data_IF_405358837470
#
_entry.id   IF_405358837470
#
_cell.length_a   1.000
_cell.length_b   1.000
_cell.length_c   1.000
_cell.angle_alpha   90.00
_cell.angle_beta   90.00
_cell.angle_gamma   90.00
#
_symmetry.space_group_name_H-M   'P 1'
#
loop_
_entity.id
_entity.type
_entity.pdbx_description
1 polymer ?
#
# COMPACT_ATOMS: atom_id res chain seq x y z
N UNK A 1 -5.74 -13.95 8.09
CA UNK A 1 -4.29 -13.50 8.90
C UNK A 1 -4.89 -11.72 8.95
N UNK A 2 -4.90 -11.30 7.49
CA UNK A 2 -4.49 -10.51 7.25
C UNK A 2 -6.12 -9.43 7.20
N UNK A 3 -7.25 -10.17 7.74
CA UNK A 3 -8.16 -9.68 7.94
C UNK A 3 -8.84 -9.32 6.76
N UNK A 4 -8.45 -9.14 5.21
CA UNK A 4 -8.86 -8.89 4.17
C UNK A 4 -10.24 -9.98 3.82
N UNK A 5 -11.15 -9.30 3.60
CA UNK A 5 -12.31 -10.16 3.24
C UNK A 5 -11.76 -11.49 2.20
N UNK A 6 -12.79 -12.45 2.62
CA UNK A 6 -11.98 -13.40 1.76
C UNK A 6 -13.70 -14.30 0.83
N UNK A 7 -14.05 -13.58 -0.79
CA UNK A 7 -14.89 -14.07 -0.77
C UNK A 7 -14.78 -14.76 -2.26
N UNK A 8 -14.46 -15.94 -2.87
CA UNK A 8 -14.30 -16.18 -4.04
C UNK A 8 -14.64 -16.10 -5.35
N UNK A 9 -15.78 -14.91 -5.39
CA UNK A 9 -16.48 -14.64 -6.96
C UNK A 9 -15.88 -13.00 -6.55
N UNK A 10 -16.08 -12.16 -6.18
CA UNK A 10 -16.10 -10.74 -6.44
C UNK A 10 -14.90 -10.43 -5.96
N UNK A 11 -13.35 -10.78 -5.02
CA UNK A 11 -12.41 -10.80 -4.83
C UNK A 11 -11.71 -11.23 -6.38
N UNK A 12 -12.23 -11.79 -7.29
CA UNK A 12 -11.68 -12.89 -8.28
C UNK A 12 -12.08 -12.05 -9.61
N UNK A 13 -13.40 -11.14 -9.14
CA UNK A 13 -14.22 -11.14 -10.43
C UNK A 13 -13.24 -9.90 -11.43
N UNK A 14 -12.98 -10.04 -12.22
CA UNK A 14 -12.18 -9.74 -13.37
C UNK A 14 -12.74 -8.13 -13.88
N UNK A 15 -12.18 -7.12 -14.78
CA UNK A 15 -12.56 -6.33 -15.37
C UNK A 15 -12.90 -6.92 -16.86
N UNK A 16 -13.93 -6.07 -17.63
CA UNK A 16 -14.36 -6.44 -18.51
C UNK A 16 -13.23 -6.47 -19.88
N UNK A 17 -13.08 -7.95 -20.42
CA UNK A 17 -12.13 -7.84 -21.51
C UNK A 17 -12.69 -8.90 -23.00
N UNK A 18 -12.52 -7.97 -24.14
CA UNK A 18 -13.04 -8.53 -25.67
C UNK A 18 -12.82 -9.89 -25.73
N UNK A 19 -12.03 -10.48 -25.01
CA UNK A 19 -11.08 -12.11 -25.50
C UNK A 19 -12.05 -12.96 -24.52
N UNK A 20 -12.33 -12.26 -23.30
CA UNK A 20 -13.10 -13.47 -22.28
C UNK A 20 -14.34 -13.89 -21.54
N UNK A 21 -15.02 -14.33 -22.39
CA UNK A 21 -16.14 -14.71 -21.28
C UNK A 21 -16.12 -14.67 -20.30
N UNK A 22 -17.64 -14.03 -19.64
CA UNK A 22 -17.79 -13.92 -18.22
C UNK A 22 -17.03 -12.56 -17.42
N UNK A 23 -15.77 -11.88 -18.32
CA UNK A 23 -15.35 -10.92 -18.04
C UNK A 23 -16.02 -9.55 -17.26
N UNK A 24 -17.16 -9.56 -17.81
CA UNK A 24 -17.95 -8.73 -17.51
C UNK A 24 -19.16 -8.54 -16.57
N UNK A 25 -18.86 -9.81 -15.13
CA UNK A 25 -19.75 -10.10 -14.33
C UNK A 25 -19.71 -8.99 -13.74
N UNK A 26 -19.31 -8.45 -13.26
CA UNK A 26 -19.67 -6.97 -12.26
C UNK A 26 -20.58 -6.09 -12.88
N UNK A 27 -20.53 -5.57 -14.08
CA UNK A 27 -21.58 -4.68 -14.72
C UNK A 27 -23.02 -5.21 -15.01
N UNK A 28 -22.93 -6.85 -14.51
CA UNK A 28 -24.42 -7.42 -14.39
C UNK A 28 -25.16 -7.30 -13.13
N UNK A 29 -24.15 -6.43 -12.19
CA UNK A 29 -24.84 -5.99 -10.82
C UNK A 29 -25.26 -4.31 -11.36
N UNK A 30 -26.97 -4.65 -10.61
CA UNK A 30 -27.51 -2.92 -11.45
C UNK A 30 -28.23 -2.36 -10.10
N UNK A 31 -27.86 -1.19 -10.15
CA UNK A 31 -28.45 -0.26 -9.17
C UNK A 31 -30.27 -0.72 -9.16
N UNK A 32 -31.21 -0.86 -8.06
CA UNK A 32 -32.44 -0.82 -8.10
C UNK A 32 -32.86 0.60 -9.11
N UNK A 33 -34.45 0.97 -9.97
CA UNK A 33 -34.83 1.68 -9.83
C UNK A 33 -35.30 3.54 -8.98
N UNK A 34 -34.63 4.39 -9.19
CA UNK A 34 -34.62 5.45 -8.55
C UNK A 34 -32.89 5.31 -7.69
N UNK A 35 -32.40 4.68 -7.84
CA UNK A 35 -30.59 4.37 -7.31
C UNK A 35 -29.70 4.22 -7.85
N UNK A 36 -28.60 5.07 -7.46
CA UNK A 36 -27.28 4.96 -7.95
C UNK A 36 -26.29 3.81 -7.03
N UNK A 37 -25.33 3.39 -8.07
CA UNK A 37 -24.01 3.10 -7.20
C UNK A 37 -23.17 4.09 -7.16
N UNK A 38 -22.87 4.59 -5.82
CA UNK A 38 -21.91 5.75 -5.59
C UNK A 38 -20.39 5.03 -4.98
N UNK A 39 -19.44 5.45 -5.50
CA UNK A 39 -18.02 4.89 -5.24
C UNK A 39 -16.79 5.12 -5.42
N UNK A 40 -16.19 4.99 -5.35
CA UNK A 40 -14.50 5.26 -5.49
C UNK A 40 -13.78 4.09 -5.54
N UNK A 41 -12.48 4.16 -5.97
CA UNK A 41 -11.44 3.34 -6.33
C UNK A 41 -10.64 4.29 -5.09
N UNK A 42 -9.63 3.77 -4.12
CA UNK A 42 -8.44 4.74 -2.85
C UNK A 42 -7.18 4.20 -3.90
N UNK A 43 -6.86 5.33 -4.83
CA UNK A 43 -5.79 4.96 -5.65
C UNK A 43 -4.03 4.82 -4.84
N UNK A 44 -3.35 3.61 -5.18
CA UNK A 44 -2.21 3.72 -4.71
C UNK A 44 -2.48 3.19 -2.97
N UNK A 45 -3.61 2.66 -2.07
CA UNK A 45 -3.94 2.81 -1.24
C UNK A 45 -2.85 2.50 0.19
N UNK A 46 -2.16 1.17 -0.36
CA UNK A 46 -1.31 0.55 0.21
C UNK A 46 0.63 0.60 -0.08
N UNK A 47 0.46 1.73 -1.21
CA UNK A 47 1.92 2.23 -1.36
C UNK A 47 1.63 3.78 -0.56
N UNK A 48 0.63 4.17 -0.61
CA UNK A 48 1.05 5.28 0.21
C UNK A 48 0.75 5.13 1.86
N UNK A 49 0.12 3.97 2.39
CA UNK A 49 0.07 3.55 3.72
C UNK A 49 2.18 2.98 4.10
N UNK A 50 2.35 2.37 3.25
CA UNK A 50 3.74 1.84 3.47
C UNK A 50 4.76 3.01 3.17
N UNK A 51 4.56 4.08 2.21
CA UNK A 51 5.50 5.55 2.45
C UNK A 51 5.39 6.32 3.81
N UNK A 52 4.45 6.52 4.10
CA UNK A 52 3.54 7.23 5.51
C UNK A 52 4.26 6.54 6.30
N UNK A 53 4.22 5.30 6.52
CA UNK A 53 4.80 4.66 7.46
C UNK A 53 6.30 4.91 7.70
N UNK A 54 7.08 4.79 6.12
CA UNK A 54 8.59 5.03 6.57
C UNK A 54 8.79 6.48 6.73
N UNK A 55 8.28 7.45 6.39
CA UNK A 55 8.31 8.83 6.21
C UNK A 55 8.06 9.23 7.96
N UNK A 56 7.27 8.58 8.48
CA UNK A 56 7.10 8.99 10.23
C UNK A 56 8.29 8.41 10.95
N UNK A 57 9.15 7.42 10.29
CA UNK A 57 10.17 7.03 11.37
C UNK A 57 11.17 7.78 11.12
N UNK A 58 11.30 8.38 9.74
CA UNK A 58 12.74 9.00 9.24
C UNK A 58 12.84 10.53 9.50
N UNK A 59 11.59 11.34 9.15
CA UNK A 59 11.25 13.21 9.80
C UNK A 59 10.67 13.13 9.98
N UNK A 60 9.45 12.37 10.23
CA UNK A 60 7.79 12.31 10.76
C UNK A 60 7.51 13.85 9.78
N UNK A 61 7.69 14.22 8.22
CA UNK A 61 6.97 14.99 7.48
C UNK A 61 7.28 14.27 5.51
N UNK A 62 6.03 14.39 5.53
CA UNK A 62 5.57 13.70 4.01
C UNK A 62 6.39 14.01 2.79
N UNK A 63 6.73 13.06 2.30
CA UNK A 63 7.36 13.47 1.03
C UNK A 63 9.33 13.48 1.62
N UNK A 64 9.16 13.41 2.68
CA UNK A 64 10.98 13.04 3.06
C UNK A 64 11.88 12.15 2.68
N UNK A 65 10.78 10.77 2.44
CA UNK A 65 11.61 9.89 1.50
C UNK A 65 11.68 9.68 0.13
N UNK A 66 12.55 9.19 -0.77
CA UNK A 66 12.20 8.93 -2.16
C UNK A 66 10.80 8.23 -2.37
N UNK A 67 11.14 7.19 -1.83
CA UNK A 67 9.78 6.41 -2.12
C UNK A 67 8.30 7.22 -1.95
N UNK A 68 8.27 8.27 -0.40
CA UNK A 68 6.95 9.09 -0.67
C UNK A 68 6.90 9.82 -1.57
N UNK A 69 7.81 10.29 -2.00
CA UNK A 69 7.78 11.32 -2.98
C UNK A 69 7.43 11.09 -3.90
N UNK A 70 7.59 9.80 -4.64
CA UNK A 70 7.43 8.95 -6.21
C UNK A 70 6.15 8.55 -5.61
N UNK A 71 5.71 8.73 -4.14
CA UNK A 71 3.96 8.21 -4.47
C UNK A 71 2.96 9.36 -4.38
N UNK A 72 3.27 10.44 -3.34
CA UNK A 72 2.88 11.71 -3.65
C UNK A 72 2.99 12.82 -4.97
N UNK A 73 3.95 12.83 -5.90
CA UNK A 73 4.19 13.63 -6.80
C UNK A 73 4.77 12.68 -8.24
N UNK A 74 4.78 11.82 -7.76
CA UNK A 74 5.21 10.77 -9.33
C UNK A 74 4.70 10.39 -10.25
N UNK A 75 4.72 11.10 -11.64
CA UNK A 75 3.51 10.91 -12.86
C UNK A 75 3.64 9.98 -13.54
N UNK A 76 2.70 8.95 -14.29
CA UNK A 76 3.22 8.33 -14.91
C UNK A 76 3.65 8.56 -16.27
N UNK A 77 3.33 9.68 -16.92
CA UNK A 77 3.52 10.50 -17.97
C UNK A 77 4.81 11.68 -17.66
N UNK A 78 5.20 11.23 -16.86
CA UNK A 78 6.91 11.93 -17.01
C UNK A 78 7.65 10.69 -16.84
N UNK A 79 7.31 9.36 -16.42
CA UNK A 79 8.38 8.48 -15.73
C UNK A 79 8.38 8.73 -14.22
N UNK A 80 8.13 9.51 -13.61
CA UNK A 80 8.45 9.86 -12.44
C UNK A 80 7.95 9.03 -11.03
N UNK A 81 7.00 8.23 -11.37
CA UNK A 81 6.27 7.60 -10.54
C UNK A 81 7.20 6.07 -9.95
N UNK A 82 7.10 5.47 -9.22
CA UNK A 82 7.57 4.58 -8.68
C UNK A 82 7.77 3.34 -9.61
N UNK A 83 6.53 2.96 -10.43
CA UNK A 83 6.82 1.65 -10.93
C UNK A 83 7.59 2.16 -12.35
N UNK A 84 7.83 3.47 -13.14
CA UNK A 84 8.20 3.77 -14.17
C UNK A 84 10.05 3.95 -13.97
N UNK A 85 10.67 4.33 -12.47
CA UNK A 85 11.65 4.16 -12.29
C UNK A 85 11.80 2.95 -11.92
N UNK A 86 11.37 1.62 -11.71
CA UNK A 86 11.55 0.41 -11.41
C UNK A 86 11.81 0.06 -12.49
N UNK A 87 11.35 0.14 -13.47
CA UNK A 87 10.70 -0.53 -14.64
C UNK A 87 11.84 0.18 -15.65
N UNK A 88 12.61 0.95 -15.74
CA UNK A 88 14.02 2.00 -16.21
C UNK A 88 15.02 1.56 -15.58
N UNK A 89 15.34 1.52 -14.32
CA UNK A 89 16.65 0.80 -13.50
C UNK A 89 16.62 -0.93 -13.95
N UNK A 90 15.38 -1.69 -14.06
CA UNK A 90 15.83 -3.38 -14.39
C UNK A 90 15.94 -3.49 -16.10
N UNK A 91 15.09 -2.84 -16.89
CA UNK A 91 14.78 -2.40 -18.02
C UNK A 91 13.46 -3.40 -18.46
N UNK A 92 12.23 -3.16 -17.80
CA UNK A 92 11.33 -4.00 -17.68
C UNK A 92 9.66 -2.86 -18.41
N UNK A 93 8.86 -3.52 -18.71
CA UNK A 93 7.87 -2.62 -18.76
C UNK A 93 7.00 -2.18 -17.70
N UNK A 94 6.44 -1.34 -17.58
CA UNK A 94 5.99 -0.33 -15.93
C UNK A 94 4.58 -1.48 -15.59
N UNK A 95 4.15 -2.38 -16.44
CA UNK A 95 3.14 -2.92 -15.51
C UNK A 95 4.06 -4.20 -15.33
N UNK A 96 5.21 -4.89 -16.03
CA UNK A 96 5.86 -6.18 -15.04
C UNK A 96 6.68 -5.33 -13.60
N UNK A 97 7.18 -4.01 -13.73
CA UNK A 97 7.30 -3.78 -12.68
C UNK A 97 6.31 -3.49 -11.79
N UNK A 98 5.04 -3.28 -11.55
CA UNK A 98 3.92 -2.62 -10.77
C UNK A 98 4.01 -4.19 -10.40
N UNK A 99 3.85 -5.30 -10.93
CA UNK A 99 3.58 -6.70 -10.21
C UNK A 99 5.07 -6.89 -9.31
N UNK A 100 6.13 -6.83 -9.93
CA UNK A 100 7.37 -6.58 -9.25
C UNK A 100 7.44 -5.65 -7.62
N UNK A 101 7.00 -4.45 -7.96
CA UNK A 101 7.56 -3.83 -6.68
C UNK A 101 5.89 -3.78 -5.59
N UNK A 102 4.56 -4.24 -5.81
CA UNK A 102 3.82 -5.30 -5.14
C UNK A 102 4.35 -6.56 -4.40
N UNK A 103 4.90 -7.54 -5.22
CA UNK A 103 5.55 -8.74 -4.77
C UNK A 103 6.44 -8.20 -3.62
N UNK A 104 7.36 -7.30 -4.02
CA UNK A 104 8.78 -6.93 -3.04
C UNK A 104 8.26 -6.01 -1.69
N UNK A 105 7.42 -5.09 -1.85
CA UNK A 105 6.73 -4.76 -0.66
C UNK A 105 6.06 -5.73 0.19
N UNK A 106 5.79 -6.70 -0.17
CA UNK A 106 4.82 -7.98 0.21
C UNK A 106 5.80 -9.22 1.35
N UNK A 107 7.27 -8.37 0.77
CA UNK A 107 8.47 -9.23 1.50
C UNK A 107 9.00 -10.33 0.49
N UNK A 108 8.51 -10.55 -0.53
CA UNK A 108 8.83 -11.56 -1.07
C UNK A 108 10.51 -11.13 -1.79
N UNK A 109 11.35 -11.99 -1.60
CA UNK A 109 12.82 -12.18 -1.63
C UNK A 109 13.23 -12.33 -3.19
N UNK A 110 14.64 -11.91 -3.80
CA UNK A 110 15.18 -11.73 -4.57
C UNK A 110 15.04 -13.24 -5.53
N UNK A 111 14.80 -14.54 -5.11
CA UNK A 111 14.42 -15.77 -5.80
C UNK A 111 13.06 -15.66 -6.28
N UNK A 112 12.40 -14.40 -5.92
CA UNK A 112 10.99 -14.81 -6.59
C UNK A 112 11.09 -13.24 -7.59
N UNK A 113 12.11 -12.50 -7.61
CA UNK A 113 12.28 -11.52 -8.56
C UNK A 113 12.89 -12.41 -9.58
N UNK A 114 13.38 -12.92 -9.41
CA UNK A 114 14.58 -13.91 -10.62
C UNK A 114 13.87 -14.76 -11.12
N UNK A 115 13.14 -15.23 -10.76
CA UNK A 115 11.90 -16.00 -11.51
C UNK A 115 11.29 -15.54 -12.36
N UNK A 116 10.27 -14.29 -11.84
CA UNK A 116 9.95 -13.47 -12.55
C UNK A 116 10.18 -12.36 -13.99
N UNK A 117 11.56 -12.22 -13.38
CA UNK A 117 12.20 -11.37 -14.50
C UNK A 117 12.66 -12.32 -15.74
N UNK A 118 12.70 -13.97 -15.26
CA UNK A 118 12.93 -14.67 -16.81
C UNK A 118 11.23 -15.14 -17.09
N UNK A 119 10.21 -15.13 -16.48
CA UNK A 119 9.14 -15.33 -16.88
C UNK A 119 8.98 -14.47 -18.04
N UNK A 120 9.15 -12.74 -17.56
CA UNK A 120 8.74 -12.08 -18.76
C UNK A 120 9.98 -11.55 -20.02
N UNK A 121 11.05 -12.05 -19.79
CA UNK A 121 11.92 -12.26 -20.62
C UNK A 121 12.77 -13.35 -21.08
N UNK A 122 11.84 -14.42 -21.56
CA UNK A 122 12.73 -15.54 -21.99
C UNK A 122 14.36 -15.78 -22.02
N UNK A 123 14.76 -14.54 -22.91
CA UNK A 123 15.87 -14.43 -23.18
C UNK A 123 17.38 -13.81 -21.82
N UNK A 124 16.54 -13.66 -20.87
CA UNK A 124 17.67 -13.59 -19.85
C UNK A 124 17.96 -15.28 -19.21
N UNK A 125 19.16 -14.91 -19.11
CA UNK A 125 19.71 -16.24 -17.89
C UNK A 125 19.99 -15.81 -16.36
N UNK A 126 19.84 -17.13 -16.05
CA UNK A 126 19.65 -17.24 -14.48
C UNK A 126 20.52 -16.18 -13.71
N UNK A 127 21.96 -16.09 -14.27
CA UNK A 127 22.69 -15.32 -14.26
C UNK A 127 22.71 -13.68 -13.77
N UNK A 128 22.45 -13.42 -15.32
CA UNK A 128 21.59 -11.88 -15.72
C UNK A 128 20.75 -11.64 -14.57
N UNK A 129 19.62 -12.83 -14.62
CA UNK A 129 18.65 -12.47 -13.89
C UNK A 129 18.87 -12.32 -12.10
N UNK A 130 19.65 -13.03 -11.87
CA UNK A 130 20.01 -12.68 -10.36
C UNK A 130 20.94 -11.36 -10.07
N UNK A 131 21.69 -10.70 -11.06
CA UNK A 131 22.24 -9.54 -11.08
C UNK A 131 21.42 -8.37 -11.27
N UNK A 132 20.49 -8.49 -12.19
CA UNK A 132 19.17 -7.66 -12.26
C UNK A 132 18.25 -7.17 -10.75
N UNK A 133 18.53 -8.28 -10.07
CA UNK A 133 17.41 -8.50 -9.09
C UNK A 133 18.44 -8.16 -7.89
N UNK A 134 19.57 -8.16 -7.65
CA UNK A 134 20.26 -7.98 -6.71
C UNK A 134 20.56 -6.38 -6.81
N UNK A 135 20.51 -5.99 -8.29
CA UNK A 135 21.12 -4.00 -8.18
C UNK A 135 20.02 -3.95 -7.99
N UNK A 136 18.62 -4.48 -8.28
CA UNK A 136 17.30 -3.58 -8.04
C UNK A 136 16.98 -3.52 -6.06
N UNK A 137 17.13 -4.80 -5.53
CA UNK A 137 16.89 -5.11 -4.37
C UNK A 137 17.92 -3.65 -3.51
N UNK A 138 19.03 -3.63 -3.81
CA UNK A 138 19.73 -3.08 -3.27
C UNK A 138 19.46 -1.11 -3.96
N UNK A 139 19.25 -0.83 -4.93
CA UNK A 139 18.32 0.57 -5.38
C UNK A 139 17.18 0.38 -4.21
N UNK A 140 16.11 -0.09 -4.15
CA UNK A 140 15.17 0.07 -3.54
C UNK A 140 15.03 -0.54 -1.84
N UNK A 141 15.35 -1.67 -1.83
CA UNK A 141 15.31 -2.32 -0.13
C UNK A 141 16.18 -1.76 0.69
N UNK A 142 17.55 -1.74 -0.02
CA UNK A 142 19.00 -0.78 0.62
C UNK A 142 20.03 -2.31 0.57
N UNK A 143 20.66 -1.79 1.05
CA UNK A 143 21.80 -2.84 2.07
C UNK A 143 21.67 -3.11 3.17
N UNK A 144 21.67 -4.27 4.23
CA UNK A 144 21.45 -4.44 5.57
C UNK A 144 22.90 -3.64 6.73
N UNK A 145 22.54 -3.23 7.34
CA UNK A 145 23.93 -2.19 8.45
C UNK A 145 23.25 -2.52 9.93
N UNK A 146 23.62 -2.57 10.37
CA UNK A 146 23.78 -3.34 11.88
C UNK A 146 24.27 -2.02 12.76
N UNK A 147 23.32 -1.65 13.83
CA UNK A 147 23.37 -0.28 15.16
C UNK A 147 23.84 -1.47 16.23
N UNK A 148 25.13 -1.42 17.01
CA UNK A 148 25.78 -2.49 17.68
C UNK A 148 25.10 -2.26 19.23
N UNK A 149 25.10 -2.86 19.82
CA UNK A 149 24.42 -3.40 21.26
C UNK A 149 25.27 -2.22 22.64
N UNK A 150 24.88 -1.97 23.54
CA UNK A 150 24.84 -1.76 24.57
C UNK A 150 26.46 -2.66 25.35
N UNK A 151 26.47 -3.93 24.77
CA UNK A 151 27.63 -4.70 25.15
C UNK A 151 28.72 -4.51 24.04
N UNK A 152 27.93 -4.64 22.46
CA UNK A 152 28.92 -3.91 21.56
C UNK A 152 30.18 -2.67 21.26
N UNK A 153 28.44 -1.60 21.77
CA UNK A 153 29.72 -0.41 22.05
C UNK A 153 30.49 -0.30 22.99
N UNK A 154 30.19 -0.69 23.94
CA UNK A 154 31.49 -1.03 25.40
C UNK A 154 32.71 -2.10 24.50
N UNK A 155 32.37 -2.77 23.97
CA UNK A 155 33.57 -3.44 23.56
C UNK A 155 34.31 -2.45 22.60
N UNK A 156 33.48 -1.55 21.61
CA UNK A 156 34.30 -1.06 20.95
C UNK A 156 34.96 -0.20 21.68
N UNK A 157 34.66 0.67 22.95
CA UNK A 157 35.81 1.62 23.97
C UNK A 157 36.42 0.70 24.38
N UNK A 158 36.32 -0.48 24.89
CA UNK A 158 37.73 -1.06 25.89
C UNK A 158 38.28 -1.44 24.76
N UNK A 159 38.30 -2.18 23.79
CA UNK A 159 39.40 -2.72 22.88
C UNK A 159 39.72 -1.67 21.33
N UNK A 160 39.56 -0.01 22.08
CA UNK A 160 40.00 1.18 21.44
C UNK A 160 40.00 0.62 19.70
N UNK A 161 38.76 0.29 19.49
CA UNK A 161 38.84 -0.02 18.19
C UNK A 161 38.27 1.30 17.31
N UNK A 162 38.86 2.08 16.32
CA UNK A 162 38.28 2.78 15.27
C UNK A 162 36.92 1.81 14.72
N UNK A 163 35.91 2.32 14.47
CA UNK A 163 34.72 1.39 14.14
C UNK A 163 34.59 3.05 12.57
N UNK A 164 34.42 2.60 11.70
CA UNK A 164 33.88 3.55 10.35
C UNK A 164 31.97 3.65 10.87
N UNK A 165 31.34 4.46 10.82
CA UNK A 165 29.90 4.27 11.53
C UNK A 165 29.38 5.46 10.06
N UNK A 166 28.09 5.53 9.82
CA UNK A 166 27.75 6.41 8.69
C UNK A 166 26.72 7.54 9.95
N UNK A 167 26.18 8.28 9.11
CA UNK A 167 25.71 9.48 9.62
C UNK A 167 24.56 9.09 11.10
N UNK A 168 23.50 8.00 10.93
CA UNK A 168 22.69 7.23 11.04
C UNK A 168 23.80 6.33 12.22
N UNK A 169 24.55 6.35 12.70
CA UNK A 169 25.83 5.65 13.61
C UNK A 169 25.85 3.81 13.46
N UNK A 170 24.77 3.52 11.82
CA UNK A 170 25.27 2.25 11.79
C UNK A 170 26.38 1.81 10.92
N UNK A 171 26.95 0.71 11.22
CA UNK A 171 28.45 -0.18 10.67
C UNK A 171 27.76 -0.93 9.80
N UNK A 172 28.78 -1.34 8.96
CA UNK A 172 29.14 -2.31 8.10
C UNK A 172 29.21 -3.61 8.10
N UNK A 173 28.63 -4.72 7.77
CA UNK A 173 28.68 -5.93 8.04
C UNK A 173 30.26 -6.68 8.03
N UNK A 174 31.16 -5.50 7.15
CA UNK A 174 32.60 -5.81 7.61
C UNK A 174 32.98 -5.26 8.51
N UNK A 175 32.87 -4.28 9.49
CA UNK A 175 32.96 -3.41 10.53
C UNK A 175 32.61 -4.29 11.55
N UNK A 176 31.08 -4.87 11.33
CA UNK A 176 30.74 -5.81 12.38
C UNK A 176 31.47 -7.46 12.78
N UNK A 177 32.21 -7.96 11.46
CA UNK A 177 32.90 -8.80 11.41
C UNK A 177 34.05 -8.81 11.95
N UNK A 178 35.11 -7.89 11.88
CA UNK A 178 36.18 -6.80 12.07
C UNK A 178 36.05 -6.99 13.70
N UNK A 179 35.11 -6.35 14.54
CA UNK A 179 35.05 -5.96 15.98
C UNK A 179 34.71 -7.43 16.33
N UNK A 180 33.89 -8.06 16.19
CA UNK A 180 33.51 -9.80 16.15
C UNK A 180 35.01 -10.72 16.21
N UNK A 181 35.84 -10.32 15.68
CA UNK A 181 36.86 -10.97 15.85
C UNK A 181 37.94 -10.57 16.44
N UNK A 182 38.00 -8.86 16.66
CA UNK A 182 38.95 -8.37 17.91
C UNK A 182 38.17 -9.08 19.25
N UNK A 183 36.87 -9.05 19.60
CA UNK A 183 36.41 -9.48 20.65
C UNK A 183 36.23 -11.27 21.16
N UNK A 184 36.88 -11.69 20.27
CA UNK A 184 36.79 -13.16 20.10
C UNK A 184 38.33 -13.80 20.68
N UNK A 185 39.72 -12.86 19.79
CA UNK A 185 40.85 -12.39 20.60
C UNK A 185 40.84 -12.38 21.74
N UNK A 186 40.28 -11.40 22.29
CA UNK A 186 40.11 -10.92 23.75
C UNK A 186 39.58 -11.75 24.54
N UNK A 187 38.87 -12.27 24.67
CA UNK A 187 38.64 -13.33 25.30
C UNK A 187 38.02 -14.69 24.53
N UNK A 188 38.84 -15.59 24.54
CA UNK A 188 38.18 -17.01 23.88
C UNK A 188 36.65 -17.66 24.22
N UNK A 189 36.06 -17.53 25.62
CA UNK A 189 35.28 -18.27 26.17
C UNK A 189 33.58 -17.37 26.53
N UNK A 190 33.86 -16.23 25.94
CA UNK A 190 32.83 -15.47 26.16
C UNK A 190 32.17 -15.11 24.90
N UNK A 191 30.53 -15.38 24.72
CA UNK A 191 29.75 -15.08 23.75
C UNK A 191 29.09 -13.96 23.51
N UNK A 192 29.66 -12.49 23.06
CA UNK A 192 29.32 -11.37 23.17
C UNK A 192 28.10 -11.04 22.19
N UNK A 193 27.42 -10.49 22.74
CA UNK A 193 26.26 -9.96 21.84
C UNK A 193 26.60 -8.84 21.32
N UNK A 194 26.82 -8.62 20.13
CA UNK A 194 27.15 -7.55 19.63
C UNK A 194 26.61 -6.85 19.01
N UNK A 195 25.33 -7.30 18.42
CA UNK A 195 24.60 -6.90 17.14
C UNK A 195 23.18 -6.26 18.24
N UNK A 196 22.86 -5.20 18.59
CA UNK A 196 21.53 -4.94 18.71
C UNK A 196 20.23 -4.48 17.73
N UNK A 197 20.41 -4.02 16.95
CA UNK A 197 19.87 -3.93 15.77
C UNK A 197 20.22 -4.28 14.07
N UNK A 198 19.17 -4.82 13.50
CA UNK A 198 19.49 -5.19 12.17
C UNK A 198 18.12 -3.71 11.67
N UNK A 199 19.48 -2.62 10.36
CA UNK A 199 18.39 -2.20 9.79
C UNK A 199 18.95 -2.36 8.09
N UNK A 200 17.72 -1.43 7.52
CA UNK A 200 18.26 -1.43 5.83
C UNK A 200 18.32 0.07 5.43
N UNK A 201 19.51 0.76 5.14
CA UNK A 201 20.09 1.70 4.73
C UNK A 201 20.35 1.80 2.94
N UNK A 202 20.59 3.13 2.34
CA UNK A 202 20.66 3.53 0.92
C UNK A 202 19.98 2.92 0.34
N UNK A 203 18.51 2.42 0.36
CA UNK A 203 17.77 2.18 -0.27
C UNK A 203 16.85 3.05 -0.49
N UNK A 204 15.76 2.99 -1.41
CA UNK A 204 14.78 4.31 -1.56
C UNK A 204 13.98 3.79 -0.70
N UNK A 205 13.75 3.14 -0.30
CA UNK A 205 12.58 2.32 0.46
C UNK A 205 12.74 1.46 1.79
N UNK A 206 13.94 2.26 2.17
CA UNK A 206 14.87 1.44 3.26
C UNK A 206 14.13 1.58 4.88
N UNK A 207 13.32 3.40 5.25
CA UNK A 207 12.66 3.61 6.20
C UNK A 207 11.42 2.88 6.62
N UNK A 208 10.59 2.88 5.03
CA UNK A 208 9.86 1.73 5.14
C UNK A 208 9.65 -0.04 5.29
N UNK A 209 10.88 -0.25 5.40
CA UNK A 209 11.42 -2.01 5.47
C UNK A 209 11.34 -1.54 7.12
N UNK A 210 12.29 -0.75 7.55
CA UNK A 210 12.66 -0.65 8.27
C UNK A 210 11.41 -0.61 9.85
N UNK A 211 10.66 0.33 9.49
CA UNK A 211 9.17 0.36 10.15
C UNK A 211 8.71 -0.98 10.73
N UNK A 212 8.44 -1.33 9.04
CA UNK A 212 7.40 -2.42 8.75
C UNK A 212 8.01 -4.09 9.78
N UNK A 213 9.39 -3.56 9.62
CA UNK A 213 10.56 -4.94 10.67
C UNK A 213 10.32 -5.03 12.22
N UNK A 214 10.07 -3.37 12.55
CA UNK A 214 9.88 -3.11 14.19
C UNK A 214 8.97 -3.32 14.31
N UNK A 215 7.06 -3.47 13.32
CA UNK A 215 6.13 -3.89 13.59
C UNK A 215 6.11 -5.01 14.11
N UNK A 216 6.42 -5.66 12.72
CA UNK A 216 6.73 -7.31 12.72
C UNK A 216 7.51 -7.33 14.38
N UNK A 217 8.56 -7.94 14.22
CA UNK A 217 9.10 -8.04 15.20
C UNK A 217 9.02 -7.40 16.85
N UNK A 218 7.82 -6.24 16.70
CA UNK A 218 7.22 -5.85 18.39
C UNK A 218 6.45 -7.18 18.98
N UNK A 219 6.84 -7.24 20.49
CA UNK A 219 6.34 -8.09 20.91
C UNK A 219 4.79 -8.65 20.73
N UNK A 220 3.71 -7.31 21.01
CA UNK A 220 2.71 -7.64 20.25
C UNK A 220 2.12 -7.00 18.97
N UNK A 221 2.71 -7.33 17.73
CA UNK A 221 2.45 -6.56 16.66
C UNK A 221 1.05 -6.50 16.38
N UNK A 222 0.61 -5.11 15.85
CA UNK A 222 -0.59 -4.40 15.91
C UNK A 222 -0.17 -3.46 14.77
N UNK A 223 -1.34 -2.92 14.26
CA UNK A 223 -1.44 -1.81 13.23
C UNK A 223 -1.38 -0.95 13.84
N UNK A 224 -1.08 0.33 12.98
CA UNK A 224 -0.14 1.38 13.62
C UNK A 224 -1.78 2.50 13.72
N UNK A 225 -2.93 2.66 13.06
CA UNK A 225 -3.33 3.45 13.98
C UNK A 225 -4.66 2.36 14.80
N UNK A 226 -5.46 1.78 14.24
CA UNK A 226 -6.27 1.14 15.19
C UNK A 226 -5.90 0.05 16.33
N UNK A 227 -4.72 -0.02 15.80
CA UNK A 227 -3.94 -1.04 17.02
C UNK A 227 -4.66 -2.13 16.82
N UNK A 228 -4.58 -2.76 15.76
CA UNK A 228 -5.48 -4.25 15.44
C UNK A 228 -4.15 -4.89 15.44
N UNK A 229 -4.41 -6.40 16.19
CA UNK A 229 -3.41 -7.26 16.73
C UNK A 229 -3.20 -8.10 15.93
N UNK A 230 -1.70 -8.65 15.26
CA UNK A 230 -2.03 -10.16 14.66
C UNK A 230 -2.61 -11.34 15.48
N UNK A 231 -2.95 -12.47 14.79
CA UNK A 231 -3.30 -13.38 15.38
C UNK A 231 -1.95 -13.93 16.30
N UNK A 232 -2.46 -14.87 17.43
CA UNK A 232 -1.16 -14.93 18.69
C UNK A 232 -0.74 -16.18 18.19
N UNK A 233 -0.83 -16.80 17.31
CA UNK A 233 -0.22 -17.79 16.56
C UNK A 233 1.32 -17.24 16.09
N UNK A 234 0.85 -16.27 15.59
CA UNK A 234 2.02 -15.17 14.68
C UNK A 234 3.12 -14.41 15.61
N UNK A 235 2.59 -14.43 16.72
CA UNK A 235 3.43 -13.18 17.73
C UNK A 235 5.15 -14.12 18.06
N UNK A 236 6.18 -13.05 18.09
CA UNK A 236 7.28 -13.30 18.46
C UNK A 236 7.52 -14.46 19.42
N UNK A 237 6.28 -14.28 20.42
CA UNK A 237 6.49 -15.49 21.71
C UNK A 237 5.94 -16.99 21.18
N UNK A 238 5.04 -17.29 20.19
CA UNK A 238 4.82 -18.23 19.71
C UNK A 238 5.83 -18.81 18.52
N UNK A 239 6.71 -18.18 17.79
CA UNK A 239 7.13 -18.35 16.32
C UNK A 239 8.54 -17.45 16.53
N UNK A 240 8.92 -16.76 17.60
CA UNK A 240 9.99 -16.48 17.33
C UNK A 240 10.86 -15.52 16.19
N UNK A 241 11.57 -15.79 15.20
CA UNK A 241 11.99 -15.46 13.96
C UNK A 241 11.46 -15.81 13.09
N UNK A 242 10.56 -16.93 13.15
CA UNK A 242 9.60 -17.60 12.08
C UNK A 242 8.83 -16.78 11.41
N UNK A 243 8.31 -17.16 10.09
CA UNK A 243 7.56 -16.08 9.27
C UNK A 243 7.74 -14.45 8.79
N UNK A 244 8.92 -13.95 9.41
CA UNK A 244 8.92 -12.53 8.96
C UNK A 244 8.30 -11.73 8.39
N UNK A 245 8.29 -12.58 7.33
CA UNK A 245 8.17 -12.05 5.48
C UNK A 245 6.38 -11.66 5.72
N UNK A 246 5.53 -12.86 6.12
CA UNK A 246 4.27 -13.16 6.83
C UNK A 246 3.81 -11.83 7.12
N UNK A 247 4.66 -11.41 8.54
CA UNK A 247 4.39 -10.85 9.33
C UNK A 247 4.71 -9.21 8.99
N UNK A 248 5.70 -8.86 8.01
CA UNK A 248 5.80 -7.73 7.55
C UNK A 248 4.53 -7.78 6.60
N UNK A 249 4.41 -8.28 5.41
CA UNK A 249 3.19 -8.31 4.80
C UNK A 249 1.91 -8.09 5.44
N UNK A 250 1.52 -8.54 6.53
CA UNK A 250 0.70 -8.76 7.47
C UNK A 250 0.68 -6.93 7.91
N UNK A 251 1.72 -6.58 8.38
CA UNK A 251 1.36 -4.91 8.79
C UNK A 251 1.24 -3.99 7.86
N UNK A 252 0.97 -3.81 6.28
CA UNK A 252 0.45 -3.15 5.90
C UNK A 252 -1.15 -3.90 5.06
N UNK A 253 -0.41 -4.92 4.75
CA UNK A 253 -2.13 -5.37 4.42
C UNK A 253 -3.29 -5.28 5.39
N UNK A 254 -2.66 -5.08 6.60
CA UNK A 254 -3.89 -5.34 7.65
C UNK A 254 -3.91 -3.59 8.12
N UNK A 255 -3.13 -2.89 7.82
CA UNK A 255 -3.45 -1.47 7.64
C UNK A 255 -4.21 -0.91 6.89
N UNK A 256 -4.38 -1.68 5.33
CA UNK A 256 -5.34 -1.40 4.44
C UNK A 256 -6.48 -1.63 4.72
N UNK A 257 -6.89 -2.62 6.01
CA UNK A 257 -8.03 -3.19 6.36
C UNK A 257 -8.52 -1.37 7.30
N UNK A 258 -7.88 -1.76 8.26
CA UNK A 258 -7.75 0.11 8.89
C UNK A 258 -8.76 1.19 8.28
N UNK A 259 -7.85 1.38 6.85
CA UNK A 259 -8.18 2.13 6.16
C UNK A 259 -9.55 2.05 5.58
N UNK A 260 -10.15 0.86 5.35
CA UNK A 260 -11.46 0.35 4.85
C UNK A 260 -12.31 0.49 6.16
N UNK A 261 -12.02 -0.20 7.47
CA UNK A 261 -12.52 0.74 8.37
C UNK A 261 -12.87 1.57 8.92
N UNK A 262 -12.38 2.71 8.63
CA UNK A 262 -12.09 4.48 8.90
C UNK A 262 -12.98 5.07 7.86
N UNK A 263 -13.26 3.92 7.12
CA UNK A 263 -13.85 5.12 5.97
C UNK A 263 -15.55 4.31 5.95
N UNK A 264 -15.83 3.06 5.90
CA UNK A 264 -17.06 2.83 6.36
C UNK A 264 -17.61 3.52 7.63
N UNK A 265 -16.71 3.68 8.77
CA UNK A 265 -17.47 4.00 9.68
C UNK A 265 -17.88 6.04 9.67
N UNK A 266 -16.61 6.45 8.84
CA UNK A 266 -17.22 7.79 8.82
C UNK A 266 -17.98 7.91 7.88
N UNK A 267 -17.93 7.13 6.56
CA UNK A 267 -19.29 7.23 5.50
C UNK A 267 -20.33 7.11 6.41
N UNK A 268 -21.07 6.20 6.84
CA UNK A 268 -21.61 5.65 8.18
C UNK A 268 -22.55 6.87 8.73
N UNK A 269 -21.33 7.39 9.22
CA UNK A 269 -21.69 8.39 10.47
C UNK A 269 -21.88 9.73 9.41
N UNK A 270 -21.50 9.92 8.16
CA UNK A 270 -22.21 11.56 7.81
C UNK A 270 -23.38 11.01 6.64
N UNK A 271 -23.75 9.66 6.78
CA UNK A 271 -25.04 9.27 5.93
C UNK A 271 -25.82 9.66 7.18
N UNK A 272 -25.56 9.38 8.48
CA UNK A 272 -26.88 9.16 9.62
C UNK A 272 -27.09 10.70 9.21
N UNK A 273 -25.78 11.75 9.85
CA UNK A 273 -25.84 13.01 10.29
C UNK A 273 -26.61 13.69 9.09
N UNK A 274 -26.57 13.79 8.19
CA UNK A 274 -26.92 14.13 6.78
C UNK A 274 -28.15 14.35 6.46
N UNK A 275 -29.40 12.74 6.94
CA UNK A 275 -29.49 12.39 6.26
C UNK A 275 -30.01 12.09 5.13
N UNK A 276 -28.75 11.38 4.29
CA UNK A 276 -28.59 10.84 2.62
C UNK A 276 -28.55 9.51 2.64
N UNK A 277 -29.74 9.10 1.98
CA UNK A 277 -30.83 8.01 1.65
C UNK A 277 -29.50 6.83 0.72
N UNK A 278 -28.80 6.35 1.58
CA UNK A 278 -27.71 5.55 1.23
C UNK A 278 -27.29 4.24 2.10
N UNK A 279 -26.84 3.41 1.66
CA UNK A 279 -26.42 2.33 2.40
C UNK A 279 -25.15 1.60 1.97
N UNK A 280 -24.24 1.09 2.55
CA UNK A 280 -23.14 0.39 1.97
C UNK A 280 -23.21 -0.74 1.03
N UNK A 281 -22.62 -0.98 0.19
CA UNK A 281 -22.80 -2.10 -0.83
C UNK A 281 -22.19 -3.36 -1.51
N UNK A 282 -20.76 -2.79 -1.00
CA UNK A 282 -19.62 -3.48 -1.21
C UNK A 282 -18.61 -3.00 -1.67
N UNK A 283 -17.28 -3.64 -0.50
CA UNK A 283 -16.17 -3.04 -1.20
C UNK A 283 -15.36 -4.51 -1.62
N UNK A 284 -14.53 -4.12 -2.87
CA UNK A 284 -13.60 -5.01 -3.58
C UNK A 284 -12.60 -4.35 -3.52
N UNK A 285 -11.43 -5.29 -2.92
CA UNK A 285 -9.76 -4.60 -3.17
C UNK A 285 -9.98 -3.01 -2.12
N UNK A 286 -9.42 -2.16 -3.13
CA UNK A 286 -9.64 -0.78 -2.70
C UNK A 286 -11.12 0.08 -2.99
N UNK A 287 -11.58 -1.04 -3.62
CA UNK A 287 -12.92 0.10 -4.45
C UNK A 287 -14.00 -0.15 -3.18
N UNK A 288 -14.63 0.63 -2.72
CA UNK A 288 -15.79 1.00 -1.75
C UNK A 288 -17.22 1.58 -2.89
N UNK A 289 -18.41 1.03 -2.68
CA UNK A 289 -19.04 1.40 -3.33
C UNK A 289 -20.73 1.15 -2.57
N UNK A 290 -21.40 2.17 -2.75
CA UNK A 290 -22.72 2.57 -1.66
C UNK A 290 -24.02 2.40 -2.33
N UNK A 291 -25.30 1.94 -2.19
CA UNK A 291 -25.62 1.90 -2.99
C UNK A 291 -27.07 3.55 -2.33
N UNK A 292 -27.32 4.60 -3.15
CA UNK A 292 -27.56 5.67 -2.71
C UNK A 292 -28.68 5.97 -3.92
N UNK A 293 -29.77 6.71 -3.25
CA UNK A 293 -30.93 7.16 -3.91
C UNK A 293 -30.71 8.38 -5.10
N UNK A 294 -31.26 8.41 -6.22
CA UNK A 294 -30.52 9.36 -6.80
C UNK A 294 -30.82 10.79 -6.58
N UNK A 295 -31.63 11.04 -5.81
CA UNK A 295 -31.98 12.63 -5.08
C UNK A 295 -30.60 13.09 -4.29
N UNK A 296 -29.35 11.88 -3.78
CA UNK A 296 -28.99 11.93 -2.93
C UNK A 296 -27.44 11.46 -3.52
N UNK A 297 -27.30 11.23 -4.60
CA UNK A 297 -25.85 10.69 -5.35
C UNK A 297 -24.85 11.53 -5.15
N UNK A 298 -24.98 12.90 -5.32
CA UNK A 298 -23.82 14.01 -5.12
C UNK A 298 -23.77 14.26 -4.36
N UNK A 299 -24.46 14.27 -2.93
CA UNK A 299 -24.13 14.43 -1.25
C UNK A 299 -23.86 13.07 -1.27
N UNK A 300 -24.12 11.84 -1.41
CA UNK A 300 -23.00 11.41 -1.16
C UNK A 300 -21.91 10.70 -1.91
N UNK A 301 -21.22 11.56 -3.19
CA UNK A 301 -19.94 11.25 -3.56
C UNK A 301 -19.28 12.19 -2.52
N UNK A 302 -20.05 13.75 -2.18
CA UNK A 302 -19.32 14.36 -1.52
C UNK A 302 -19.12 14.20 -0.22
N UNK A 303 -19.74 12.92 0.55
CA UNK A 303 -19.68 12.93 1.43
C UNK A 303 -18.45 11.43 1.81
N UNK A 304 -18.25 11.17 0.12
CA UNK A 304 -16.85 9.84 0.14
C UNK A 304 -15.51 10.77 0.19
N UNK A 305 -16.26 11.79 -0.77
CA UNK A 305 -14.74 12.90 -0.40
C UNK A 305 -14.09 12.77 0.87
N UNK A 306 -15.19 13.46 1.72
CA UNK A 306 -14.98 14.16 3.34
C UNK A 306 -14.48 12.51 3.56
N UNK A 307 -14.98 11.54 3.56
CA UNK A 307 -14.74 10.51 4.02
C UNK A 307 -13.01 9.70 3.94
N UNK A 308 -12.89 10.02 2.75
CA UNK A 308 -12.07 10.09 2.61
C UNK A 308 -10.35 10.92 3.36
N UNK A 309 -10.64 12.03 2.83
CA UNK A 309 -9.86 12.99 3.84
C UNK A 309 -9.86 12.97 5.29
N UNK A 310 -11.09 12.52 6.05
CA UNK A 310 -10.75 11.87 7.11
C UNK A 310 -9.97 10.65 7.64
N UNK A 311 -10.31 9.95 6.86
CA UNK A 311 -9.29 8.59 7.05
C UNK A 311 -7.87 8.70 6.73
N UNK A 312 -7.32 9.63 5.85
CA UNK A 312 -6.31 10.04 5.68
C UNK A 312 -5.19 10.74 6.91
N UNK A 313 -6.62 12.15 7.60
CA UNK A 313 -5.75 12.85 7.86
C UNK A 313 -5.45 11.39 9.33
N UNK A 314 -6.97 10.98 9.76
CA UNK A 314 -6.54 10.19 11.52
C UNK A 314 -5.40 9.42 11.19
N UNK A 315 -4.78 8.75 9.70
CA UNK A 315 -3.51 7.33 9.28
C UNK A 315 -2.27 8.64 9.74
N UNK A 316 -2.51 9.75 9.18
CA UNK A 316 -1.37 10.72 9.13
C UNK A 316 -1.13 11.30 10.99
N UNK A 317 -1.84 11.50 11.68
CA UNK A 317 -1.78 11.94 13.01
C UNK A 317 -1.87 10.95 13.75
N UNK A 318 -2.32 9.55 13.78
CA UNK A 318 -1.85 8.40 14.48
C UNK A 318 -0.09 8.09 14.45
N UNK A 319 0.32 8.20 13.31
CA UNK A 319 1.76 8.42 12.80
C UNK A 319 2.38 9.67 13.07
N UNK A 320 1.79 10.19 13.84
CA UNK A 320 2.78 12.13 14.67
C UNK A 320 2.73 12.97 13.34
N UNK A 321 2.56 13.21 12.58
CA UNK A 321 2.15 13.93 11.67
C UNK A 321 0.68 14.86 11.38
N UNK A 322 1.03 16.20 11.63
CA UNK A 322 0.09 16.88 11.82
C UNK A 322 -0.49 17.75 10.49
N UNK A 323 -0.26 17.80 9.49
CA UNK A 323 -0.67 17.75 8.10
C UNK A 323 -1.05 16.98 7.05
N UNK A 324 -1.54 17.35 5.83
CA UNK A 324 -2.29 15.89 4.93
C UNK A 324 -1.68 16.56 3.50
N UNK A 325 -1.12 16.31 2.96
CA UNK A 325 -0.56 16.99 1.61
C UNK A 325 -2.16 16.49 0.75
N UNK A 326 -2.50 17.93 -0.30
CA UNK A 326 -3.55 17.65 -0.83
C UNK A 326 -3.84 16.88 -1.87
N UNK A 327 -3.07 16.53 -2.81
CA UNK A 327 -2.28 15.43 -3.75
C UNK A 327 -3.06 14.03 -3.17
N UNK A 328 -3.58 13.75 -2.14
CA UNK A 328 -4.21 12.18 -1.10
C UNK A 328 -5.11 12.88 -0.81
N UNK A 329 -5.66 14.20 -0.59
CA UNK A 329 -6.94 14.48 0.55
C UNK A 329 -8.26 13.92 -0.50
N UNK A 330 -7.91 13.94 -1.51
CA UNK A 330 -9.33 13.54 -2.43
C UNK A 330 -9.00 12.11 -3.28
N UNK A 331 -10.30 11.25 -3.79
CA UNK A 331 -10.14 10.94 -4.56
C UNK A 331 -9.65 11.27 -5.95
N UNK A 332 -9.29 10.58 -6.92
CA UNK A 332 -9.06 11.18 -8.05
C UNK A 332 -10.41 11.53 -8.67
N UNK A 333 -11.20 10.62 -8.86
CA UNK A 333 -12.75 10.83 -9.12
C UNK A 333 -13.89 9.52 -8.03
N UNK A 334 -14.86 10.41 -8.21
CA UNK A 334 -15.98 9.47 -7.08
C UNK A 334 -17.26 8.86 -8.76
N UNK A 335 -17.02 8.03 -8.61
CA UNK A 335 -17.99 7.09 -9.99
C UNK A 335 -19.87 7.40 -9.32
N UNK A 336 -20.62 7.63 -9.99
CA UNK A 336 -21.90 7.65 -9.94
C UNK A 336 -22.66 6.92 -11.40
N UNK A 337 -22.76 5.39 -11.10
CA UNK A 337 -23.47 4.62 -11.89
C UNK A 337 -24.63 4.13 -11.96
N UNK A 338 -25.31 3.38 -12.91
CA UNK A 338 -26.24 2.38 -12.52
C UNK A 338 -25.90 0.78 -12.75
N UNK A 339 -24.73 0.63 -12.71
CA UNK A 339 -23.95 -0.55 -12.90
C UNK A 339 -22.40 -0.57 -12.67
N UNK A 340 -22.24 -1.64 -11.57
CA UNK A 340 -20.81 -2.21 -11.12
C UNK A 340 -19.71 -1.91 -12.11
N UNK A 341 -19.51 -1.12 -12.82
CA UNK A 341 -17.86 -1.33 -13.72
C UNK A 341 -17.14 -0.76 -13.62
N UNK A 342 -15.44 -0.75 -13.99
CA UNK A 342 -14.24 -0.97 -13.46
C UNK A 342 -14.50 1.07 -13.86
N UNK A 343 -14.94 1.94 -14.50
CA UNK A 343 -14.66 2.96 -15.68
C UNK A 343 -16.05 3.41 -16.42
N UNK A 344 -16.69 4.05 -15.48
CA UNK A 344 -18.21 4.46 -16.03
C UNK A 344 -18.82 4.84 -17.30
N UNK A 345 -17.33 4.80 -18.58
CA UNK A 345 -17.80 4.76 -19.80
C UNK A 345 -17.35 3.36 -20.34
N UNK A 346 -17.38 2.78 -19.40
CA UNK A 346 -16.81 1.66 -20.17
C UNK A 346 -18.04 0.44 -20.60
N UNK A 347 -18.58 0.11 -22.15
CA UNK A 347 -20.06 -0.29 -22.25
C UNK A 347 -19.48 -1.91 -21.93
N UNK A 348 -18.17 -2.41 -21.68
CA UNK A 348 -18.28 -4.00 -21.21
C UNK A 348 -18.65 -4.86 -22.22
N UNK A 349 -18.51 -4.63 -23.63
CA UNK A 349 -18.16 -5.65 -24.55
C UNK A 349 -17.74 -6.89 -24.47
N UNK A 350 -18.10 -8.03 -24.74
CA UNK A 350 -17.04 -8.73 -23.98
C UNK A 350 -17.70 -10.38 -25.04
N UNK A 351 -17.40 -11.09 -25.24
CA UNK A 351 -17.98 -12.26 -26.34
C UNK A 351 -19.09 -13.33 -25.94
N UNK A 352 -19.77 -13.07 -24.47
CA UNK A 352 -20.96 -13.08 -24.12
C UNK A 352 -21.81 -11.97 -23.82
N UNK A 353 -21.44 -10.18 -24.12
CA UNK A 353 -21.89 -9.50 -24.34
C UNK A 353 -21.59 -8.96 -25.31
N UNK A 354 -21.72 -8.92 -26.41
CA UNK A 354 -21.42 -8.87 -27.81
C UNK A 354 -21.84 -7.13 -28.43
N UNK A 355 -22.71 -6.90 -27.80
CA UNK A 355 -23.40 -5.40 -28.26
C UNK A 355 -23.38 -4.48 -27.20
N UNK A 356 -22.49 -4.91 -25.97
CA UNK A 356 -22.56 -3.98 -24.21
C UNK A 356 -23.32 -3.26 -24.23
N UNK A 357 -23.33 -2.47 -22.99
CA UNK A 357 -24.35 -2.79 -21.17
C UNK A 357 -25.27 -2.04 -22.31
N UNK A 358 -24.86 -0.76 -22.73
CA UNK A 358 -26.08 0.71 -23.59
C UNK A 358 -26.55 0.14 -24.56
N UNK A 359 -26.05 -0.84 -25.59
CA UNK A 359 -27.23 -1.23 -26.30
C UNK A 359 -28.41 -2.47 -26.04
N UNK A 360 -27.86 -3.25 -25.07
CA UNK A 360 -28.00 -4.63 -24.87
C UNK A 360 -29.25 -4.23 -23.56
N UNK A 361 -28.67 -3.20 -22.70
CA UNK A 361 -29.47 -3.53 -21.23
C UNK A 361 -30.00 -2.16 -21.16
N UNK A 362 -29.35 -1.06 -21.94
CA UNK A 362 -29.81 -0.02 -21.63
C UNK A 362 -29.48 1.08 -20.78
N UNK A 363 -28.43 0.34 -20.31
CA UNK A 363 -27.54 1.29 -19.31
C UNK A 363 -26.52 2.21 -20.29
N UNK A 364 -26.48 3.83 -19.58
CA UNK A 364 -25.31 4.69 -20.47
C UNK A 364 -24.56 4.56 -19.50
N UNK A 365 -23.35 5.35 -20.21
CA UNK A 365 -22.18 5.79 -19.19
C UNK A 365 -22.51 6.08 -17.72
N UNK A 366 -21.81 5.98 -16.76
CA UNK A 366 -22.09 6.82 -16.01
C UNK A 366 -21.02 7.90 -15.77
N UNK A 367 -21.43 8.60 -14.66
CA UNK A 367 -20.41 10.70 -14.21
C UNK A 367 -18.95 9.32 -13.45
N UNK A 368 -18.19 10.46 -13.43
CA UNK A 368 -16.85 10.40 -12.58
C UNK A 368 -16.20 11.57 -12.49
N UNK A 369 -16.86 11.60 -11.22
CA UNK A 369 -16.60 13.46 -10.37
C UNK A 369 -15.39 13.63 -9.78
N UNK A 370 -14.82 14.90 -10.28
CA UNK A 370 -13.59 14.99 -9.60
C UNK A 370 -14.41 15.96 -8.08
N UNK A 371 -13.64 16.14 -6.98
CA UNK A 371 -13.98 17.15 -5.78
C UNK A 371 -14.81 18.11 -6.25
N UNK A 372 -14.24 19.26 -7.16
CA UNK A 372 -14.37 20.18 -7.43
C UNK A 372 -15.45 20.41 -8.06
N UNK A 373 -15.88 19.26 -9.03
CA UNK A 373 -17.42 19.17 -9.90
C UNK A 373 -17.94 19.05 -8.89
N UNK A 374 -17.69 17.99 -7.92
CA UNK A 374 -18.65 17.58 -7.15
C UNK A 374 -19.21 18.77 -5.78
N UNK A 375 -18.10 19.59 -5.97
CA UNK A 375 -18.63 20.57 -4.72
C UNK A 375 -19.55 22.00 -5.51
N UNK A 376 -19.03 22.26 -7.05
CA UNK A 376 -20.02 22.92 -8.09
C UNK A 376 -21.10 22.09 -7.72
N UNK A 377 -21.72 21.20 -7.80
CA UNK A 377 -23.37 20.77 -8.02
C UNK A 377 -23.71 20.63 -6.93
N UNK A 378 -23.22 20.51 -5.52
CA UNK A 378 -23.36 20.21 -4.23
C UNK A 378 -23.60 21.79 -3.43
N UNK A 379 -22.83 22.61 -3.95
CA UNK A 379 -22.41 24.34 -3.15
C UNK A 379 -21.89 24.25 -2.27
N UNK A 380 -21.01 22.60 -2.33
CA UNK A 380 -19.92 22.77 -0.76
C UNK A 380 -20.77 22.02 0.53
N UNK A 381 -21.96 21.61 0.21
CA UNK A 381 -22.99 21.36 1.35
C UNK A 381 -23.43 19.88 0.86
N UNK A 382 -23.60 18.64 2.58
CA UNK A 382 -24.12 18.28 2.49
C UNK A 382 -25.75 17.55 3.17
N UNK A 383 -26.19 19.18 3.16
CA UNK A 383 -27.52 19.56 3.55
C UNK A 383 -28.05 18.95 2.35
N UNK A 384 -29.73 18.63 2.64
CA UNK A 384 -31.01 18.82 1.28
C UNK A 384 -31.15 20.23 1.20
N UNK A 385 -31.12 20.53 -0.01
CA UNK A 385 -31.22 21.91 -0.31
C UNK A 385 -32.81 21.72 -0.12
N UNK A 386 -33.47 22.56 0.67
CA UNK A 386 -34.70 23.32 1.54
C UNK A 386 -35.46 23.68 -0.25
#
# INVERSE_FOLDING_TARGET
>A
VTRRAVEPTWLTASNARRDRVGSELKAMVQAPPGYHLVGADVDSQELWIAAVLGEAQFAGIHGCTAFGWMTLQGKKSQGTDLHSRTAEAVGISREHAKVFNYGRIYGAGQPFAERLLMQFNHRLDQAEAASKARQMYALTKGIRRYRLSEEGEWLVRELDVDVHREEDGSVSLEELRRISRLASQSSRRKKWDIVGKRVWAGGTESDMFNKLESIAHSAQPATPVLGCRISRALEPRAVRDEFITSRVNWAVQSSAVDYLHLMLVAMRWLIEEHSIDGRFCISIHDEVRYLVRSEDRYRAALALQITNLLTRCMFAHALGMQDLPQSVAFFSAVDVDQCLRKEVTMDCVTPSNPTGLERRYGYPPGEALDVYQIIDITKGSLSKAR
#
